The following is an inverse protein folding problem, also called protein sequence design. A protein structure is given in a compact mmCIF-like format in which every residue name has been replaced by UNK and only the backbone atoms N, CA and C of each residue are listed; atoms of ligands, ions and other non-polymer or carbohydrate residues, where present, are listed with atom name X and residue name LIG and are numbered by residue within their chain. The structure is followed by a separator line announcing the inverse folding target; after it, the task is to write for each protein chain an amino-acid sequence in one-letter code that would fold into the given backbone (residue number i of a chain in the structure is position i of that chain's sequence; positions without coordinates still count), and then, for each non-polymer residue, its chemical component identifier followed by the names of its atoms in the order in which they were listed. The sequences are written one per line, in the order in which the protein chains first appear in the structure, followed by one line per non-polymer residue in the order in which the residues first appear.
data_IF_008745099186
#
_entry.id   IF_008745099186
#
_cell.length_a   1.000
_cell.length_b   1.000
_cell.length_c   1.000
_cell.angle_alpha   90.00
_cell.angle_beta   90.00
_cell.angle_gamma   90.00
#
_symmetry.space_group_name_H-M   'P 1'
#
loop_
_entity.id
_entity.type
_entity.pdbx_description
1 polymer ?
#
# COMPACT_ATOMS: atom_id res chain seq x y z
N UNK A 1 -53.16 -9.95 -62.09
CA UNK A 1 -51.97 -10.66 -61.63
C UNK A 1 -50.97 -9.87 -60.71
N UNK A 2 -51.53 -9.83 -59.28
CA UNK A 2 -51.33 -10.58 -57.79
C UNK A 2 -49.67 -11.27 -57.90
N UNK A 3 -48.61 -10.84 -57.13
CA UNK A 3 -47.81 -11.41 -56.61
C UNK A 3 -47.12 -10.28 -55.55
N UNK A 4 -47.82 -10.44 -53.92
CA UNK A 4 -47.15 -11.32 -53.00
C UNK A 4 -45.55 -10.67 -52.17
N UNK A 5 -45.50 -10.37 -51.44
CA UNK A 5 -44.85 -10.38 -50.49
C UNK A 5 -42.78 -9.90 -50.51
N UNK A 6 -42.56 -9.29 -49.79
CA UNK A 6 -42.46 -9.76 -47.68
C UNK A 6 -41.97 -8.75 -47.26
N UNK A 7 -42.72 -8.03 -46.23
CA UNK A 7 -42.44 -7.15 -45.19
C UNK A 7 -41.53 -7.80 -44.57
N UNK A 8 -40.28 -7.62 -44.07
CA UNK A 8 -39.01 -8.62 -43.29
C UNK A 8 -39.00 -7.43 -41.95
N UNK A 9 -39.97 -8.19 -41.16
CA UNK A 9 -39.59 -7.71 -39.55
C UNK A 9 -38.24 -8.06 -39.31
N UNK A 10 -37.71 -7.67 -39.47
CA UNK A 10 -36.11 -7.27 -38.29
C UNK A 10 -36.29 -6.92 -37.33
N UNK A 11 -36.82 -7.98 -35.94
CA UNK A 11 -37.22 -7.35 -35.08
C UNK A 11 -35.67 -7.77 -34.54
N UNK A 12 -34.84 -7.19 -34.40
CA UNK A 12 -33.32 -7.46 -33.67
C UNK A 12 -33.37 -7.00 -32.22
N UNK A 13 -33.29 -8.71 -31.71
CA UNK A 13 -33.62 -8.61 -29.98
C UNK A 13 -32.30 -7.67 -29.36
N UNK A 14 -32.08 -6.49 -29.30
CA UNK A 14 -31.02 -5.86 -28.35
C UNK A 14 -31.46 -6.47 -26.84
N UNK A 15 -31.05 -7.70 -26.91
CA UNK A 15 -30.82 -8.12 -25.47
C UNK A 15 -29.65 -6.64 -24.83
N UNK A 16 -29.84 -5.73 -24.59
CA UNK A 16 -28.77 -5.31 -23.98
C UNK A 16 -28.61 -6.13 -22.47
N UNK A 17 -27.68 -6.49 -22.29
CA UNK A 17 -27.10 -7.24 -21.32
C UNK A 17 -27.55 -6.37 -20.25
N UNK A 18 -28.19 -6.47 -19.27
CA UNK A 18 -27.82 -5.96 -17.77
C UNK A 18 -26.66 -6.53 -17.28
N UNK A 19 -25.98 -6.07 -17.30
CA UNK A 19 -24.29 -5.96 -17.10
C UNK A 19 -24.07 -6.10 -15.15
N UNK A 20 -24.38 -7.60 -14.62
CA UNK A 20 -24.50 -6.87 -13.03
C UNK A 20 -23.43 -6.25 -12.46
N UNK A 21 -23.66 -4.93 -12.54
CA UNK A 21 -23.08 -4.33 -11.74
C UNK A 21 -22.89 -4.58 -9.92
N UNK A 22 -21.47 -4.90 -10.43
CA UNK A 22 -20.73 -5.15 -8.77
C UNK A 22 -21.20 -4.11 -8.25
N UNK A 23 -22.55 -4.45 -7.04
CA UNK A 23 -23.02 -3.27 -6.27
C UNK A 23 -22.02 -3.44 -5.39
N UNK A 24 -20.98 -2.60 -5.41
CA UNK A 24 -19.84 -3.13 -4.13
C UNK A 24 -20.20 -1.91 -2.79
N UNK A 25 -21.12 -2.20 -2.34
CA UNK A 25 -21.93 -1.78 -1.12
C UNK A 25 -20.89 -2.68 -0.16
N UNK A 26 -20.13 -2.16 0.38
CA UNK A 26 -18.88 -2.56 1.64
C UNK A 26 -17.83 -1.24 1.77
N UNK A 27 -17.34 -1.82 2.28
CA UNK A 27 -16.27 -1.41 2.60
C UNK A 27 -14.81 -2.30 2.44
N UNK A 28 -13.63 -1.36 1.38
CA UNK A 28 -12.63 -2.07 0.86
C UNK A 28 -11.52 -1.14 0.98
N UNK A 29 -10.42 -1.62 0.74
CA UNK A 29 -8.82 -1.31 0.58
C UNK A 29 -8.59 -0.94 -1.25
N UNK A 30 -8.91 0.20 -1.82
CA UNK A 30 -8.65 0.36 -3.12
C UNK A 30 -7.45 0.55 -3.72
N UNK A 31 -6.02 0.85 -2.84
CA UNK A 31 -4.89 1.01 -3.30
C UNK A 31 -3.82 1.49 -1.83
N UNK A 32 -2.77 1.47 -2.29
CA UNK A 32 -1.50 1.89 -1.00
C UNK A 32 -1.48 3.04 -1.69
N UNK A 33 -0.96 4.07 -1.45
CA UNK A 33 -0.75 5.53 -2.28
C UNK A 33 0.58 5.78 -1.59
N UNK A 34 1.02 6.29 -3.04
CA UNK A 34 2.49 7.42 -2.86
C UNK A 34 2.20 8.46 -2.08
N UNK A 35 3.64 8.75 -1.37
CA UNK A 35 3.43 9.93 -0.43
C UNK A 35 3.84 10.92 -1.58
N UNK A 36 3.26 12.32 -1.51
CA UNK A 36 4.19 13.37 -1.96
C UNK A 36 5.42 14.18 -1.86
N UNK A 37 5.91 14.37 -2.87
CA UNK A 37 7.52 14.44 -3.08
C UNK A 37 7.84 15.64 -1.76
N UNK A 38 9.11 15.22 -1.81
CA UNK A 38 10.25 15.97 -0.66
C UNK A 38 9.92 17.30 -1.28
N UNK A 39 10.44 18.34 -0.25
CA UNK A 39 10.47 18.49 1.08
C UNK A 39 8.45 18.00 2.48
N UNK A 40 7.73 17.95 1.25
CA UNK A 40 6.38 18.19 1.37
C UNK A 40 6.21 17.02 2.46
N UNK A 41 5.77 15.92 1.59
CA UNK A 41 5.70 14.49 2.00
C UNK A 41 4.53 14.60 2.54
N UNK A 42 3.62 14.90 1.83
CA UNK A 42 1.86 15.21 2.07
C UNK A 42 1.19 13.72 2.01
N UNK A 43 0.96 13.24 3.02
CA UNK A 43 -0.24 12.33 2.80
C UNK A 43 -1.31 12.38 1.78
N UNK A 44 -1.52 11.74 0.80
CA UNK A 44 -2.90 11.82 0.04
C UNK A 44 -3.85 11.73 0.28
N UNK A 45 -5.19 12.83 0.34
CA UNK A 45 -6.40 11.96 0.91
C UNK A 45 -7.16 12.09 -0.39
N UNK A 46 -6.50 12.48 -1.85
CA UNK A 46 -7.63 12.32 -2.88
C UNK A 46 -7.80 11.18 -3.19
N UNK A 47 -9.08 10.31 -4.13
CA UNK A 47 -8.97 9.60 -4.92
C UNK A 47 -7.96 9.64 -6.23
N UNK A 48 -7.73 10.31 -6.92
CA UNK A 48 -6.77 10.76 -7.99
C UNK A 48 -5.64 10.49 -7.89
N UNK A 49 -4.74 10.39 -6.33
CA UNK A 49 -3.88 10.53 -5.93
C UNK A 49 -3.18 8.97 -6.65
N UNK A 50 -1.77 8.95 -6.96
CA UNK A 50 -0.89 7.78 -7.59
C UNK A 50 -1.13 6.67 -6.52
N UNK A 51 -1.79 5.74 -6.91
CA UNK A 51 -1.50 4.20 -5.99
C UNK A 51 -0.25 3.44 -6.56
N UNK A 52 0.43 3.01 -5.62
CA UNK A 52 1.44 1.65 -5.94
C UNK A 52 1.00 0.39 -6.02
N UNK A 53 1.53 -0.54 -6.73
CA UNK A 53 1.01 -1.87 -6.62
C UNK A 53 2.02 -2.87 -6.07
N UNK A 54 2.96 -1.98 -5.97
CA UNK A 54 4.06 -2.84 -5.23
C UNK A 54 5.11 -1.76 -4.54
N UNK A 55 5.64 -2.18 -3.47
CA UNK A 55 7.09 -1.51 -2.86
C UNK A 55 8.67 -1.76 -2.93
N UNK A 56 9.18 -0.97 -2.60
CA UNK A 56 11.01 -1.72 -2.40
C UNK A 56 11.28 -1.41 -1.11
N UNK A 57 11.63 -2.00 -0.35
CA UNK A 57 12.24 -1.93 1.02
C UNK A 57 13.71 -2.33 0.89
N UNK A 58 14.88 -1.16 1.41
CA UNK A 58 16.10 -1.57 1.42
C UNK A 58 16.25 -1.40 2.89
N UNK A 59 16.43 -2.85 3.31
CA UNK A 59 16.79 -3.07 4.63
C UNK A 59 18.26 -2.89 5.17
N UNK A 60 18.77 -2.22 4.71
CA UNK A 60 20.49 -1.99 5.25
C UNK A 60 20.12 -0.31 5.86
N UNK A 61 18.69 0.47 5.51
CA UNK A 61 18.36 1.63 5.54
C UNK A 61 17.50 1.61 6.59
N UNK A 62 16.63 0.42 6.38
CA UNK A 62 15.18 0.64 7.87
C UNK A 62 14.86 -1.00 7.41
N UNK A 63 14.17 -1.32 8.61
CA UNK A 63 13.64 -1.94 8.96
C UNK A 63 12.41 -2.08 8.81
N UNK A 64 11.38 -1.56 8.39
CA UNK A 64 9.91 -0.57 8.28
C UNK A 64 9.74 -0.46 6.83
N UNK A 65 8.38 -0.76 6.63
CA UNK A 65 7.37 -0.48 5.37
C UNK A 65 6.43 0.33 5.66
N UNK A 66 6.41 2.02 5.77
CA UNK A 66 5.24 2.29 5.69
C UNK A 66 4.15 2.57 4.69
N UNK A 67 2.92 1.80 4.73
CA UNK A 67 2.03 2.20 3.80
C UNK A 67 1.16 3.11 4.08
N UNK A 68 0.24 3.73 3.17
CA UNK A 68 -0.52 4.42 2.94
C UNK A 68 -2.26 4.01 2.46
N UNK A 69 -2.62 3.22 3.07
CA UNK A 69 -4.01 2.49 2.53
C UNK A 69 -4.72 3.78 2.05
N UNK A 70 -5.31 3.72 1.24
CA UNK A 70 -6.39 4.38 1.04
C UNK A 70 -8.21 4.21 0.62
N UNK A 71 -9.11 3.61 1.71
CA UNK A 71 -9.75 2.94 1.77
C UNK A 71 -11.23 3.85 2.02
N UNK A 72 -12.11 2.93 1.44
CA UNK A 72 -13.63 3.50 0.96
C UNK A 72 -14.57 2.92 1.69
N UNK A 73 -15.51 4.08 1.99
CA UNK A 73 -17.35 3.35 2.46
C UNK A 73 -17.99 3.39 1.54
N UNK A 74 -18.13 2.09 0.60
CA UNK A 74 -19.49 2.23 -0.44
C UNK A 74 -20.74 2.41 0.24
N UNK A 75 -20.87 2.37 1.51
CA UNK A 75 -22.37 1.77 2.30
C UNK A 75 -22.60 3.31 2.22
N UNK A 76 -24.59 3.17 1.66
CA UNK A 76 -25.18 4.24 1.04
C UNK A 76 -25.82 4.55 2.50
N UNK A 77 -26.07 6.00 2.99
CA UNK A 77 -26.54 6.32 4.18
C UNK A 77 -28.31 5.72 4.39
N UNK A 78 -28.93 4.97 4.57
CA UNK A 78 -30.45 4.19 4.58
C UNK A 78 -30.99 5.19 5.53
N UNK A 79 -32.34 5.75 4.94
CA UNK A 79 -33.17 6.08 6.18
C UNK A 79 -34.51 4.96 6.24
N UNK A 80 -34.50 4.29 7.37
CA UNK A 80 -35.88 3.81 7.45
C UNK A 80 -37.27 4.91 7.59
N UNK A 81 -38.12 4.94 6.88
CA UNK A 81 -39.64 5.78 7.13
C UNK A 81 -39.99 5.31 7.79
N UNK A 82 -40.38 3.94 8.68
CA UNK A 82 -40.77 3.53 9.47
C UNK A 82 -40.24 3.66 11.19
N UNK A 83 -38.82 4.11 10.93
CA UNK A 83 -38.30 4.25 12.25
C UNK A 83 -37.83 5.83 11.95
N UNK A 84 -37.88 6.69 12.62
CA UNK A 84 -37.24 8.36 12.59
C UNK A 84 -35.64 8.04 13.07
N UNK A 85 -35.32 7.18 12.85
CA UNK A 85 -33.22 6.85 13.37
C UNK A 85 -32.67 6.98 12.13
N UNK A 86 -32.20 7.75 11.90
CA UNK A 86 -30.92 7.77 10.93
C UNK A 86 -30.09 6.52 11.51
N UNK A 87 -29.68 5.30 10.22
CA UNK A 87 -28.71 4.98 10.37
C UNK A 87 -27.41 5.78 9.56
N UNK A 88 -26.72 6.28 10.13
CA UNK A 88 -25.49 6.26 9.94
C UNK A 88 -24.56 5.19 9.73
N UNK A 89 -24.65 5.11 8.01
CA UNK A 89 -23.38 3.39 7.69
C UNK A 89 -22.35 4.08 7.67
N UNK A 90 -21.57 4.59 8.87
CA UNK A 90 -20.00 5.64 9.01
C UNK A 90 -19.43 4.47 9.89
N UNK A 91 -18.19 4.33 9.56
CA UNK A 91 -17.33 3.46 9.91
C UNK A 91 -16.56 3.67 10.65
N UNK A 92 -16.10 2.97 12.00
CA UNK A 92 -14.94 3.40 12.75
C UNK A 92 -13.92 2.17 12.65
N UNK A 93 -13.08 2.83 11.92
CA UNK A 93 -11.47 1.33 11.21
C UNK A 93 -10.96 1.55 13.16
N UNK A 94 -10.93 0.14 13.61
CA UNK A 94 -10.39 -0.24 14.53
C UNK A 94 -8.48 -0.49 14.31
N UNK A 95 -8.40 -1.28 13.61
CA UNK A 95 -7.24 -1.79 12.70
C UNK A 95 -7.37 -2.37 11.51
N UNK A 96 -5.99 -3.18 11.60
CA UNK A 96 -5.83 -4.32 10.50
C UNK A 96 -5.49 -5.33 10.45
N UNK A 97 -5.21 -6.51 10.43
CA UNK A 97 -4.55 -7.34 10.21
C UNK A 97 -3.88 -7.77 9.40
N UNK A 98 -2.50 -8.00 9.22
CA UNK A 98 -1.13 -8.11 8.07
C UNK A 98 -0.81 -9.51 8.51
N UNK A 99 -1.07 -10.20 7.29
CA UNK A 99 -0.30 -11.39 6.52
C UNK A 99 0.79 -11.48 6.09
N UNK A 100 2.14 -12.72 5.69
CA UNK A 100 2.82 -12.05 5.08
C UNK A 100 3.24 -13.68 4.62
N UNK A 101 2.70 -13.40 3.21
CA UNK A 101 3.40 -14.73 2.52
C UNK A 101 4.42 -14.76 1.56
N UNK A 102 5.55 -15.82 2.26
CA UNK A 102 6.63 -15.71 2.25
C UNK A 102 7.35 -15.47 0.85
N UNK A 103 8.98 -15.23 0.01
CA UNK A 103 9.25 -15.78 -0.86
C UNK A 103 9.70 -17.20 -0.90
N UNK A 104 9.58 -17.70 -2.09
CA UNK A 104 9.81 -19.29 -2.32
C UNK A 104 11.09 -19.34 -2.92
N UNK A 105 11.83 -18.59 -3.07
CA UNK A 105 13.42 -18.26 -3.30
C UNK A 105 14.01 -17.55 -2.42
N UNK A 106 13.59 -17.27 -1.13
CA UNK A 106 14.03 -17.31 0.04
C UNK A 106 13.44 -18.03 1.24
N UNK A 107 13.76 -19.33 1.35
CA UNK A 107 12.89 -19.69 2.32
C UNK A 107 12.93 -19.31 3.80
N UNK A 108 14.10 -18.28 4.17
CA UNK A 108 14.88 -17.86 5.23
C UNK A 108 12.94 -16.38 5.85
N UNK A 109 12.63 -16.57 4.90
CA UNK A 109 11.37 -15.34 4.84
C UNK A 109 9.95 -16.03 5.26
N UNK A 110 10.37 -17.57 5.63
CA UNK A 110 9.09 -18.33 5.83
C UNK A 110 8.78 -18.19 7.50
N UNK A 111 7.28 -18.24 7.49
CA UNK A 111 7.01 -18.50 9.23
C UNK A 111 7.05 -17.00 9.93
N UNK A 112 7.12 -16.07 9.19
CA UNK A 112 6.51 -14.97 9.65
C UNK A 112 5.25 -15.22 10.33
N UNK A 113 4.83 -13.87 12.00
CA UNK A 113 3.67 -14.16 12.85
C UNK A 113 2.99 -13.44 12.27
N UNK A 114 1.62 -13.83 11.77
CA UNK A 114 0.68 -12.59 11.33
C UNK A 114 0.60 -11.49 12.61
N UNK A 115 0.26 -10.52 12.29
CA UNK A 115 0.15 -9.31 13.28
C UNK A 115 -1.56 -8.34 13.30
N UNK A 116 -1.83 -7.68 14.28
CA UNK A 116 -3.13 -6.99 14.60
C UNK A 116 -2.19 -5.53 14.92
N UNK A 117 -2.27 -4.62 13.80
CA UNK A 117 -1.77 -3.33 14.08
C UNK A 117 -3.48 -2.75 14.63
N UNK A 118 -3.29 -2.06 15.14
CA UNK A 118 -5.22 -1.14 16.14
C UNK A 118 -4.56 0.57 15.66
N UNK A 119 -5.30 0.89 15.01
CA UNK A 119 -5.77 2.40 14.93
C UNK A 119 -6.65 3.17 14.91
N UNK A 120 -6.92 4.44 14.97
CA UNK A 120 -8.71 4.37 15.01
C UNK A 120 -8.97 5.83 14.22
N UNK A 121 -9.88 5.65 12.86
CA UNK A 121 -10.25 6.56 11.75
C UNK A 121 -11.94 6.63 11.69
N UNK A 122 -12.08 7.57 11.83
CA UNK A 122 -13.93 7.42 10.83
C UNK A 122 -13.65 7.68 9.34
N UNK A 123 -14.78 6.85 8.83
CA UNK A 123 -15.24 6.80 7.19
C UNK A 123 -16.23 7.04 7.16
N UNK A 124 -16.77 8.31 6.50
CA UNK A 124 -18.21 8.76 6.63
C UNK A 124 -18.97 7.71 5.64
N UNK A 125 -20.38 7.46 5.45
CA UNK A 125 -20.90 6.70 4.31
C UNK A 125 -20.72 7.43 3.01
N UNK A 126 -20.71 6.64 2.07
CA UNK A 126 -20.13 7.32 0.58
C UNK A 126 -18.76 8.14 0.41
N UNK A 127 -18.09 7.87 1.71
CA UNK A 127 -16.73 8.62 2.21
C UNK A 127 -15.54 7.99 1.64
N UNK A 128 -14.18 8.34 2.14
CA UNK A 128 -12.63 7.66 1.92
C UNK A 128 -11.85 8.35 3.35
N UNK A 129 -11.03 7.59 3.42
CA UNK A 129 -9.86 7.61 3.96
C UNK A 129 -8.45 7.75 3.31
N UNK A 130 -7.22 8.45 3.87
CA UNK A 130 -5.73 7.48 3.72
C UNK A 130 -5.25 6.89 4.96
N UNK A 131 -4.97 5.68 5.45
CA UNK A 131 -4.69 5.28 6.80
C UNK A 131 -3.10 4.76 6.42
N UNK A 132 -2.25 5.73 7.45
CA UNK A 132 -0.95 5.14 8.16
C UNK A 132 -0.94 3.91 8.08
N UNK A 133 -0.31 3.28 8.11
CA UNK A 133 0.22 1.96 9.18
C UNK A 133 1.38 1.55 8.46
N UNK A 134 2.22 0.95 9.70
CA UNK A 134 3.55 -0.38 8.97
C UNK A 134 2.91 -1.56 8.03
N UNK A 135 3.14 -1.77 7.25
CA UNK A 135 2.83 -2.95 6.34
C UNK A 135 4.11 -4.14 6.92
N UNK A 136 5.18 -3.68 6.71
CA UNK A 136 6.48 -3.84 7.68
C UNK A 136 6.81 -3.63 8.53
N UNK A 137 6.03 -4.05 9.89
CA UNK A 137 6.49 -3.65 10.96
C UNK A 137 8.24 -4.03 11.77
N UNK A 138 8.94 -3.49 12.50
CA UNK A 138 10.22 -3.04 12.79
C UNK A 138 10.95 -4.46 12.97
N UNK A 139 9.91 -5.23 13.96
CA UNK A 139 9.99 -6.74 14.44
C UNK A 139 10.43 -7.54 13.49
N UNK A 140 9.16 -7.22 12.53
CA UNK A 140 9.09 -8.28 11.49
C UNK A 140 10.40 -8.06 10.14
N UNK A 141 10.68 -6.34 10.01
CA UNK A 141 11.97 -6.32 8.78
C UNK A 141 13.17 -6.51 9.76
N UNK A 142 13.27 -6.73 11.11
CA UNK A 142 14.24 -7.17 11.78
C UNK A 142 15.29 -8.77 11.83
N UNK A 143 13.73 -8.95 11.79
CA UNK A 143 14.21 -10.77 11.26
C UNK A 143 14.01 -10.76 9.78
N UNK A 144 13.66 -10.39 8.67
CA UNK A 144 13.84 -9.90 7.44
C UNK A 144 15.41 -9.82 6.99
N UNK A 145 15.67 -8.54 8.14
CA UNK A 145 17.46 -8.38 7.79
C UNK A 145 18.44 -9.44 7.93
N UNK A 146 17.70 -10.26 9.64
CA UNK A 146 19.39 -11.37 9.50
C UNK A 146 18.79 -12.42 8.62
N UNK A 147 17.86 -12.57 7.95
CA UNK A 147 17.88 -13.45 6.61
C UNK A 147 18.07 -13.08 5.45
N UNK A 148 17.76 -12.12 5.11
CA UNK A 148 17.92 -11.76 3.42
C UNK A 148 19.62 -12.03 3.19
N UNK A 149 20.89 -11.95 3.93
CA UNK A 149 22.21 -12.23 3.49
C UNK A 149 22.11 -13.72 3.10
N UNK A 150 21.06 -14.67 3.48
CA UNK A 150 20.87 -16.04 3.55
C UNK A 150 20.00 -16.17 1.62
N UNK A 151 19.68 -15.11 1.14
CA UNK A 151 18.93 -15.20 0.04
C UNK A 151 19.45 -14.92 -1.35
N UNK A 152 19.11 -15.20 -2.72
CA UNK A 152 19.98 -15.09 -3.60
C UNK A 152 20.29 -13.69 -3.92
N UNK A 153 21.37 -13.11 -4.44
CA UNK A 153 21.22 -11.73 -4.29
C UNK A 153 21.27 -10.90 -3.38
N UNK A 154 20.85 -11.35 -2.36
CA UNK A 154 20.23 -10.13 -1.38
C UNK A 154 19.39 -9.52 -0.68
N UNK A 155 18.26 -10.53 -1.98
CA UNK A 155 17.01 -10.10 -2.47
C UNK A 155 15.84 -11.22 -2.00
N UNK A 156 15.06 -10.90 -1.47
CA UNK A 156 13.38 -11.44 -1.39
C UNK A 156 12.18 -10.45 -2.10
N UNK A 157 10.97 -11.18 -1.42
CA UNK A 157 9.84 -10.50 -2.15
C UNK A 157 9.00 -11.22 -0.54
N UNK A 158 8.33 -9.95 -0.23
CA UNK A 158 7.50 -10.49 0.25
C UNK A 158 5.81 -9.89 -0.19
N UNK A 159 4.71 -10.97 0.04
CA UNK A 159 3.21 -10.31 -0.21
C UNK A 159 2.88 -10.13 1.02
N UNK A 160 2.56 -8.73 1.64
CA UNK A 160 2.10 -8.19 2.79
C UNK A 160 -0.10 -8.38 2.45
N UNK A 161 -0.19 -9.22 2.98
CA UNK A 161 -2.06 -9.30 2.95
C UNK A 161 -2.52 -8.48 4.39
N UNK A 162 -3.25 -7.28 4.06
CA UNK A 162 -3.79 -5.98 4.54
C UNK A 162 -5.36 -6.52 4.73
N UNK A 163 -6.13 -6.74 5.82
CA UNK A 163 -7.35 -6.60 5.58
C UNK A 163 -8.09 -5.77 6.93
N UNK A 164 -8.40 -4.26 6.37
CA UNK A 164 -8.60 -3.39 7.74
C UNK A 164 -10.12 -3.68 8.46
N UNK A 165 -10.11 -3.64 9.62
CA UNK A 165 -11.79 -3.81 9.87
C UNK A 165 -11.97 -2.97 11.01
N UNK A 166 -13.28 -2.86 11.03
CA UNK A 166 -13.86 -1.56 12.25
C UNK A 166 -15.14 -2.05 12.44
N UNK A 167 -16.05 -0.57 12.91
CA UNK A 167 -17.32 -0.87 13.42
C UNK A 167 -18.06 -0.12 13.12
N UNK A 168 -19.53 -0.47 11.91
CA UNK A 168 -20.15 0.61 11.66
C UNK A 168 -21.00 1.64 13.21
N UNK A 169 -21.36 2.08 12.37
CA UNK A 169 -22.16 3.27 14.02
C UNK A 169 -23.23 2.26 14.04
N UNK A 170 -23.81 1.68 13.86
CA UNK A 170 -24.75 0.70 14.20
C UNK A 170 -24.44 -0.48 15.27
N UNK A 171 -22.80 -0.62 15.61
CA UNK A 171 -22.51 -1.31 15.90
C UNK A 171 -21.97 -2.84 15.46
N UNK A 172 -22.38 -2.75 14.27
CA UNK A 172 -22.19 -3.90 13.51
C UNK A 172 -20.29 -4.20 12.99
N UNK A 173 -19.82 -5.27 13.07
CA UNK A 173 -18.71 -5.50 12.94
C UNK A 173 -18.35 -5.38 11.08
N UNK A 174 -17.56 -5.15 10.80
CA UNK A 174 -17.21 -5.05 9.67
C UNK A 174 -15.49 -5.16 9.01
N UNK A 175 -15.31 -6.02 8.01
CA UNK A 175 -13.58 -6.42 7.71
C UNK A 175 -13.60 -6.05 5.89
N UNK A 176 -12.90 -5.50 5.68
CA UNK A 176 -12.57 -5.31 3.87
C UNK A 176 -12.07 -7.15 3.08
N UNK A 177 -12.00 -6.89 2.46
CA UNK A 177 -11.67 -8.39 1.52
C UNK A 177 -9.95 -7.93 2.06
N UNK A 178 -9.41 -9.16 1.52
CA UNK A 178 -8.04 -9.06 1.37
C UNK A 178 -7.47 -8.19 0.60
N UNK A 179 -6.34 -7.24 0.96
CA UNK A 179 -5.40 -6.65 -0.28
C UNK A 179 -3.82 -6.78 -0.36
N UNK A 180 -3.98 -7.49 -1.07
CA UNK A 180 -2.02 -7.73 -1.26
C UNK A 180 -1.38 -6.85 -1.87
N UNK A 181 0.02 -6.83 -1.40
CA UNK A 181 0.49 -5.73 -1.71
C UNK A 181 2.32 -6.08 -1.39
N UNK A 182 2.77 -6.92 -2.71
CA UNK A 182 3.99 -6.93 -3.25
C UNK A 182 5.05 -6.11 -2.58
N UNK A 183 6.14 -6.56 -1.57
CA UNK A 183 7.12 -5.89 -1.28
C UNK A 183 8.40 -6.24 -1.93
N UNK A 184 9.21 -5.65 -2.87
CA UNK A 184 10.36 -6.36 -2.80
C UNK A 184 11.43 -5.85 -1.86
N UNK A 185 12.01 -6.64 -0.86
CA UNK A 185 13.58 -6.67 -0.23
C UNK A 185 14.59 -6.38 -0.64
N UNK A 186 15.75 -6.17 -0.53
CA UNK A 186 17.27 -5.61 -0.84
C UNK A 186 17.88 -5.31 0.42
N UNK A 187 19.45 -6.01 0.09
CA UNK A 187 20.30 -5.08 1.21
C UNK A 187 20.88 -4.18 0.35
N UNK A 188 21.01 -2.88 0.34
CA UNK A 188 21.85 -1.75 0.06
C UNK A 188 21.31 -1.39 -1.00
N UNK A 189 20.09 -1.62 -2.05
CA UNK A 189 19.97 -1.53 -3.04
C UNK A 189 19.07 0.11 -3.34
N UNK A 190 18.82 0.72 -2.69
CA UNK A 190 18.09 2.01 -2.49
C UNK A 190 19.18 3.28 -2.20
N UNK A 191 20.41 2.86 -2.04
CA UNK A 191 21.64 3.33 -1.43
C UNK A 191 22.15 3.55 -3.04
N UNK A 192 22.62 5.32 -3.45
CA UNK A 192 23.95 5.61 -4.46
C UNK A 192 24.31 6.71 -3.92
N UNK A 193 25.46 6.70 -4.40
CA UNK A 193 26.61 7.93 -4.42
C UNK A 193 26.08 8.97 -5.56
N UNK A 194 26.32 10.23 -5.16
CA UNK A 194 26.07 11.08 -6.25
C UNK A 194 27.38 11.01 -7.27
N UNK A 195 27.68 12.04 -8.11
CA UNK A 195 28.89 11.87 -8.99
C UNK A 195 29.75 13.04 -8.34
N UNK A 196 30.92 12.72 -8.04
CA UNK A 196 31.81 14.12 -7.62
C UNK A 196 32.06 14.10 -6.12
N UNK A 197 31.32 12.98 -5.33
CA UNK A 197 31.35 12.62 -4.04
C UNK A 197 32.79 11.86 -3.91
N UNK A 198 33.89 12.52 -3.38
CA UNK A 198 35.14 11.36 -3.02
C UNK A 198 34.94 9.91 -2.32
N UNK A 199 35.01 9.14 -3.09
CA UNK A 199 34.57 7.84 -2.50
C UNK A 199 36.38 7.69 -1.28
N UNK A 200 36.09 7.32 0.16
CA UNK A 200 36.85 6.80 0.72
C UNK A 200 37.47 5.19 0.99
N UNK A 201 38.39 5.46 0.22
CA UNK A 201 39.01 3.90 -0.17
C UNK A 201 39.31 2.88 0.76
N UNK A 202 39.20 3.32 2.40
CA UNK A 202 39.16 2.59 3.12
C UNK A 202 38.22 1.70 3.60
N UNK A 203 36.78 2.06 3.24
CA UNK A 203 35.59 1.37 4.04
C UNK A 203 34.75 0.77 2.78
N UNK A 204 35.26 -0.82 2.68
CA UNK A 204 34.53 -1.25 1.69
C UNK A 204 33.01 -1.52 1.67
N UNK A 205 32.55 -0.48 -0.11
CA UNK A 205 30.95 -0.22 -0.01
C UNK A 205 30.80 0.71 -0.83
N UNK A 206 29.72 1.65 -0.80
CA UNK A 206 29.23 2.70 -1.13
C UNK A 206 29.67 3.55 0.04
N UNK A 207 31.20 4.08 -0.16
CA UNK A 207 32.03 4.62 0.36
C UNK A 207 32.08 6.55 0.12
N UNK A 208 30.68 7.11 0.45
CA UNK A 208 30.66 8.50 0.44
C UNK A 208 31.03 9.59 1.70
N UNK A 209 31.85 10.02 1.14
CA UNK A 209 32.79 11.35 2.07
C UNK A 209 31.84 12.36 2.68
N UNK A 210 31.34 11.86 3.94
CA UNK A 210 30.70 12.60 4.63
C UNK A 210 30.78 14.49 4.62
N UNK A 211 32.21 15.03 4.34
CA UNK A 211 32.75 16.39 4.38
C UNK A 211 32.58 16.75 3.03
N UNK A 212 31.84 16.14 1.98
CA UNK A 212 31.94 16.70 0.47
C UNK A 212 30.86 18.31 0.65
N UNK A 213 31.31 19.29 -0.25
CA UNK A 213 30.92 20.55 -0.42
C UNK A 213 29.95 20.10 -1.29
N UNK A 214 29.11 18.72 -1.86
CA UNK A 214 28.31 19.48 -3.03
C UNK A 214 27.01 19.38 -2.45
N UNK A 215 26.36 20.12 -2.85
CA UNK A 215 24.74 20.61 -2.01
C UNK A 215 24.16 18.98 -1.99
N UNK A 216 23.35 18.90 -1.61
CA UNK A 216 22.58 17.64 -0.76
C UNK A 216 20.81 17.92 -1.21
N UNK A 217 20.66 16.92 -2.26
CA UNK A 217 19.52 17.03 -2.28
C UNK A 217 18.27 16.52 -1.22
N UNK A 218 17.23 17.43 -1.12
CA UNK A 218 16.20 16.88 -0.13
C UNK A 218 15.61 15.61 0.26
N UNK A 219 15.89 14.91 1.38
CA UNK A 219 15.91 13.25 1.83
C UNK A 219 14.25 13.07 1.14
N UNK A 220 14.55 11.81 0.87
CA UNK A 220 13.22 10.92 0.47
C UNK A 220 12.46 10.85 2.18
N UNK A 221 11.19 11.15 1.73
CA UNK A 221 9.89 11.14 2.82
C UNK A 221 10.41 10.10 3.49
N UNK A 222 10.53 9.08 2.64
CA UNK A 222 10.68 7.48 3.51
C UNK A 222 12.17 7.18 3.50
N UNK A 223 13.40 7.20 4.00
CA UNK A 223 15.21 7.18 3.48
C UNK A 223 14.82 5.52 3.57
N UNK A 224 15.12 4.31 2.67
CA UNK A 224 15.20 3.08 2.46
C UNK A 224 13.62 2.49 1.84
N UNK A 225 12.63 3.55 1.20
CA UNK A 225 11.51 3.01 0.89
C UNK A 225 11.29 3.75 -0.28
N UNK A 226 11.31 2.75 -1.47
CA UNK A 226 10.76 3.19 -2.92
C UNK A 226 11.79 4.11 -3.76
N UNK A 227 12.36 5.54 -3.25
CA UNK A 227 13.01 6.17 -3.49
C UNK A 227 14.13 5.71 -3.35
N UNK A 228 15.40 6.50 -3.96
CA UNK A 228 16.95 6.59 -3.78
C UNK A 228 17.14 6.85 -2.90
N UNK A 229 18.04 7.06 -1.86
CA UNK A 229 18.35 7.77 -0.89
C UNK A 229 19.94 7.86 -1.40
N UNK A 230 20.35 9.34 -1.15
CA UNK A 230 21.82 9.69 -1.33
C UNK A 230 22.56 9.10 0.10
N UNK A 231 23.34 7.73 -0.25
CA UNK A 231 24.61 7.41 0.58
C UNK A 231 25.19 8.14 2.04
N UNK A 232 24.81 9.54 1.64
CA UNK A 232 25.89 10.16 2.76
C UNK A 232 24.77 10.30 3.90
N UNK A 233 23.49 10.13 3.97
CA UNK A 233 22.34 10.14 5.04
C UNK A 233 22.58 8.61 6.00
N UNK A 234 23.18 7.70 4.96
CA UNK A 234 23.39 6.67 5.68
C UNK A 234 24.36 6.63 6.01
N UNK A 235 25.70 6.92 6.18
CA UNK A 235 26.77 6.73 6.39
C UNK A 235 27.26 7.72 7.33
N UNK A 236 27.00 8.31 7.24
CA UNK A 236 26.61 9.74 8.20
C UNK A 236 26.18 10.18 9.11
N UNK A 237 25.06 9.24 10.09
CA UNK A 237 24.20 9.14 10.48
C UNK A 237 25.32 8.34 11.51
N UNK A 238 25.91 9.07 12.05
CA UNK A 238 26.39 9.13 13.99
C UNK A 238 25.80 9.67 14.56
#
# INVERSE_FOLDING_TARGET
MRSCLALVLASGLLALGAGCQDDWQGFFVRDNKRLGDPPGCEIPTEASATGLLAGLLDLRVRTSYAGYLFVENGLIPRADPGLPRAESNGIFVQGAYLNFEPDPACPGTAGLPEMEVRFSNYIPPQGNATIGIYLIPDAIGSTLHEVIGGCPDHRAQITVTAQVFGITQAGTEMETQEFDFPIALCDGCLVYCPTGVDLDPTVPGCQCNCNSDVDQDDPPCNPGQDDFVDCRYVACAD
#
